data_IF_063627607097
#
_entry.id   IF_063627607097
#
_cell.length_a   1.000
_cell.length_b   1.000
_cell.length_c   1.000
_cell.angle_alpha   90.00
_cell.angle_beta   90.00
_cell.angle_gamma   90.00
#
_symmetry.space_group_name_H-M   'P 1'
#
loop_
_entity.id
_entity.type
_entity.pdbx_description
1 polymer ?
#
# COMPACT_ATOMS: atom_id res chain seq x y z
N UNK A 1 7.66 -22.26 1.75
CA UNK A 1 6.28 -22.18 1.69
C UNK A 1 5.83 -21.62 0.43
N UNK A 2 5.42 -21.22 -0.50
CA UNK A 2 5.55 -20.69 -1.75
C UNK A 2 3.96 -19.16 -1.66
N UNK A 3 4.34 -18.30 -2.03
CA UNK A 3 3.25 -17.38 -1.96
C UNK A 3 2.67 -17.15 -3.46
N UNK A 4 1.47 -17.45 -3.26
CA UNK A 4 1.22 -17.55 -4.84
C UNK A 4 0.93 -15.88 -5.24
N UNK A 5 0.57 -15.05 -4.81
CA UNK A 5 0.19 -13.62 -5.00
C UNK A 5 1.34 -13.00 -4.92
N UNK A 6 2.88 -13.34 -4.85
CA UNK A 6 4.17 -12.81 -4.98
C UNK A 6 4.22 -12.25 -6.06
N UNK A 7 3.95 -12.32 -7.31
CA UNK A 7 3.91 -11.74 -8.49
C UNK A 7 3.15 -10.37 -8.68
N UNK A 8 1.81 -10.53 -8.12
CA UNK A 8 0.93 -9.63 -8.20
C UNK A 8 1.68 -8.25 -7.57
N UNK A 9 2.39 -9.08 -6.11
CA UNK A 9 3.22 -8.18 -5.24
C UNK A 9 3.83 -7.18 -5.80
N UNK A 10 4.71 -8.26 -6.49
CA UNK A 10 5.99 -7.50 -7.25
C UNK A 10 5.45 -6.10 -8.67
N UNK A 11 4.59 -6.71 -8.77
CA UNK A 11 4.01 -5.93 -10.14
C UNK A 11 3.62 -4.58 -9.56
N UNK A 12 3.03 -4.82 -8.44
CA UNK A 12 2.07 -3.84 -7.75
C UNK A 12 3.24 -2.52 -7.23
N UNK A 13 4.23 -3.24 -6.59
CA UNK A 13 5.46 -2.34 -6.26
C UNK A 13 6.42 -1.71 -7.11
N UNK A 14 6.28 -2.13 -8.41
CA UNK A 14 7.07 -1.63 -9.82
C UNK A 14 6.03 -0.37 -10.17
N UNK A 15 4.78 -0.48 -10.02
CA UNK A 15 4.19 0.40 -10.65
C UNK A 15 4.10 1.78 -9.71
N UNK A 16 4.17 1.34 -8.39
CA UNK A 16 4.22 2.61 -6.90
C UNK A 16 5.74 3.01 -7.48
N UNK A 17 6.97 2.43 -7.71
CA UNK A 17 8.29 2.65 -8.57
C UNK A 17 8.28 3.71 -9.16
N UNK A 18 7.57 3.56 -10.07
CA UNK A 18 7.12 4.74 -11.04
C UNK A 18 5.98 5.58 -10.59
N UNK A 19 5.44 5.67 -9.84
CA UNK A 19 4.64 6.51 -9.35
C UNK A 19 5.76 7.93 -8.64
N UNK A 20 6.24 6.93 -7.65
CA UNK A 20 7.43 7.70 -6.68
C UNK A 20 8.36 8.60 -7.52
N UNK A 21 8.60 8.19 -8.91
CA UNK A 21 9.55 8.77 -10.20
C UNK A 21 8.79 9.76 -10.69
N UNK A 22 7.38 9.55 -11.29
CA UNK A 22 6.99 10.93 -11.21
C UNK A 22 6.41 12.04 -10.58
N UNK A 23 6.17 11.52 -9.51
CA UNK A 23 6.38 12.30 -8.23
C UNK A 23 7.76 13.57 -8.46
N UNK A 24 8.78 12.89 -8.14
CA UNK A 24 10.01 13.38 -7.96
C UNK A 24 9.98 14.36 -9.94
N UNK A 25 9.59 13.93 -10.43
CA UNK A 25 9.80 14.73 -11.30
C UNK A 25 8.92 15.71 -11.42
N UNK A 26 7.58 15.86 -11.31
CA UNK A 26 6.65 16.95 -10.83
C UNK A 26 7.31 17.54 -10.05
N UNK A 27 8.41 17.27 -8.73
CA UNK A 27 8.73 18.55 -7.77
C UNK A 27 9.80 19.41 -8.66
N UNK A 28 10.58 18.94 -9.56
CA UNK A 28 11.61 19.18 -10.68
C UNK A 28 10.96 19.90 -11.39
N UNK A 29 10.15 19.90 -12.01
CA UNK A 29 9.19 20.96 -12.79
C UNK A 29 8.64 22.16 -12.05
N UNK A 30 8.58 22.19 -10.77
CA UNK A 30 8.07 23.13 -10.42
C UNK A 30 6.42 23.54 -9.86
N UNK A 31 6.04 21.86 -9.88
CA UNK A 31 4.09 21.74 -9.47
C UNK A 31 4.18 22.09 -8.17
N UNK A 32 3.07 22.46 -7.62
CA UNK A 32 2.85 23.15 -6.27
C UNK A 32 2.65 22.04 -5.70
N UNK A 33 2.87 22.21 -4.40
CA UNK A 33 2.82 21.17 -2.78
C UNK A 33 1.73 20.50 -2.52
N UNK A 34 0.52 21.30 -3.07
CA UNK A 34 -1.02 20.60 -2.79
C UNK A 34 -0.63 19.55 -4.10
N UNK A 35 -0.40 19.96 -5.01
CA UNK A 35 -0.29 18.52 -6.03
C UNK A 35 0.58 17.57 -5.67
N UNK A 36 1.83 17.61 -5.20
CA UNK A 36 2.86 16.73 -4.76
C UNK A 36 2.50 15.72 -3.38
N UNK A 37 1.62 16.69 -2.38
CA UNK A 37 1.14 15.82 -1.51
C UNK A 37 -0.21 15.03 -1.88
N UNK A 38 -0.87 15.43 -3.00
CA UNK A 38 -2.21 14.70 -3.48
C UNK A 38 -1.62 12.82 -4.13
N UNK A 39 -0.19 13.32 -4.53
CA UNK A 39 0.10 12.55 -5.25
C UNK A 39 1.08 11.50 -4.01
N UNK A 40 1.68 11.70 -3.19
CA UNK A 40 2.53 11.19 -2.11
C UNK A 40 0.93 10.41 -1.62
N UNK A 41 -0.12 11.16 -1.09
CA UNK A 41 -1.49 10.24 -0.13
C UNK A 41 -1.53 9.41 -1.40
N UNK A 42 -1.84 9.16 -2.53
CA UNK A 42 -1.98 8.46 -3.48
C UNK A 42 -1.11 6.68 -3.30
N UNK A 43 0.27 7.50 -3.39
CA UNK A 43 1.01 6.77 -3.71
C UNK A 43 1.35 5.54 -1.79
N UNK A 44 0.80 6.30 -1.00
CA UNK A 44 0.57 5.89 0.48
C UNK A 44 -0.70 4.56 0.10
N UNK A 45 -1.78 4.68 -0.41
CA UNK A 45 -2.93 4.23 -0.18
C UNK A 45 -2.56 3.26 -1.07
N UNK A 46 -1.77 2.71 -2.24
CA UNK A 46 -1.31 1.92 -3.30
C UNK A 46 -0.40 0.85 -2.08
N UNK A 47 0.50 1.66 -1.39
CA UNK A 47 1.30 0.93 -0.31
C UNK A 47 0.22 0.06 0.63
N UNK A 48 -0.85 0.79 1.16
CA UNK A 48 -1.93 0.11 1.91
C UNK A 48 -2.48 -1.37 1.39
N UNK A 49 -2.49 -1.17 0.32
CA UNK A 49 -3.23 -2.02 -0.69
C UNK A 49 -2.03 -2.99 -0.91
N UNK A 50 -0.95 -2.95 -1.20
CA UNK A 50 0.14 -3.90 -1.27
C UNK A 50 -0.02 -4.99 0.37
N UNK A 51 0.48 -3.78 1.35
CA UNK A 51 0.00 -4.61 2.42
C UNK A 51 -1.14 -5.69 2.70
N UNK A 52 -2.18 -5.06 2.27
CA UNK A 52 -3.30 -6.23 2.80
C UNK A 52 -3.01 -7.71 1.35
N UNK A 53 -2.90 -7.00 0.06
CA UNK A 53 -2.42 -8.28 -0.44
C UNK A 53 -1.32 -9.42 0.21
N UNK A 54 -0.22 -8.69 0.82
CA UNK A 54 0.14 -10.00 1.62
C UNK A 54 -0.17 -10.51 2.62
N UNK A 55 -1.29 -9.38 3.84
CA UNK A 55 -1.58 -10.25 4.86
C UNK A 55 -2.84 -11.23 3.99
N UNK A 56 -3.56 -11.02 2.97
CA UNK A 56 -4.37 -11.82 2.73
C UNK A 56 -3.60 -13.29 1.89
N UNK A 57 -2.55 -12.87 1.60
CA UNK A 57 -1.32 -14.40 1.08
C UNK A 57 -1.03 -14.94 1.79
N UNK A 58 -0.78 -14.24 3.21
CA UNK A 58 -0.09 -14.59 4.69
C UNK A 58 -0.61 -16.35 5.44
N UNK A 59 -2.55 -15.61 5.38
CA UNK A 59 -3.58 -16.09 6.63
C UNK A 59 -4.28 -16.70 5.42
N UNK A 60 -4.38 -16.92 4.05
CA UNK A 60 -5.23 -17.55 3.23
C UNK A 60 -5.30 -18.97 3.16
N UNK A 61 -6.44 -19.98 4.00
CA UNK A 61 -6.47 -21.07 3.97
C UNK A 61 -5.75 -21.32 5.05
N UNK A 62 -5.15 -20.85 6.43
CA UNK A 62 -4.60 -21.05 7.91
C UNK A 62 -5.55 -20.61 8.37
N UNK A 63 -6.37 -19.31 9.03
CA UNK A 63 -7.33 -19.46 9.67
C UNK A 63 -8.52 -19.35 8.91
N UNK A 64 -9.70 -19.07 10.20
CA UNK A 64 -10.60 -18.86 10.24
C UNK A 64 -11.58 -17.41 9.60
N UNK A 65 -12.20 -17.56 9.22
CA UNK A 65 -12.87 -16.28 8.39
C UNK A 65 -13.15 -14.83 9.42
N UNK A 66 -13.61 -15.70 10.52
CA UNK A 66 -13.40 -14.13 11.55
C UNK A 66 -12.11 -13.77 12.40
N UNK A 67 -10.78 -14.68 11.91
CA UNK A 67 -9.27 -14.70 12.37
C UNK A 67 -9.17 -13.61 11.04
N UNK A 68 -9.41 -14.47 9.82
CA UNK A 68 -8.84 -12.97 8.56
C UNK A 68 -9.61 -11.37 9.05
N UNK A 69 -11.04 -11.35 9.57
CA UNK A 69 -11.56 -9.85 9.59
C UNK A 69 -10.95 -9.54 10.71
N UNK A 70 -10.29 -10.31 11.74
CA UNK A 70 -9.62 -9.63 12.85
C UNK A 70 -7.93 -9.19 12.35
N UNK A 71 -7.71 -9.62 11.62
CA UNK A 71 -6.11 -9.30 11.02
C UNK A 71 -6.31 -7.68 9.70
N UNK A 72 -7.85 -8.15 9.52
CA UNK A 72 -7.64 -6.63 8.04
C UNK A 72 -8.49 -5.39 9.59
N UNK A 73 -8.92 -6.10 10.71
CA UNK A 73 -9.20 -4.58 11.28
C UNK A 73 -7.97 -4.00 11.79
N UNK A 74 -6.94 -4.87 12.40
CA UNK A 74 -5.42 -4.43 12.75
C UNK A 74 -4.96 -4.09 11.67
N UNK A 75 -5.17 -4.29 10.54
CA UNK A 75 -4.37 -3.45 9.41
C UNK A 75 -4.96 -2.09 9.11
N UNK A 76 -6.07 -1.98 9.29
CA UNK A 76 -6.79 -0.88 9.09
C UNK A 76 -6.77 0.01 10.29
N UNK A 77 -6.42 -0.44 11.29
CA UNK A 77 -5.89 0.60 12.47
C UNK A 77 -4.31 0.75 12.15
N UNK A 78 -3.65 0.30 11.63
CA UNK A 78 -2.32 0.60 11.47
C UNK A 78 -2.38 1.53 10.42
N UNK A 79 -3.58 1.48 9.43
CA UNK A 79 -3.51 2.54 8.23
C UNK A 79 -3.93 4.03 8.96
N UNK A 80 -5.17 4.20 9.99
CA UNK A 80 -5.55 5.56 10.30
C UNK A 80 -4.06 5.66 11.46
N UNK A 81 -3.60 5.37 12.13
CA UNK A 81 -1.73 5.93 12.46
C UNK A 81 -0.85 6.35 11.52
N UNK A 82 -0.84 5.55 10.50
CA UNK A 82 -0.34 6.09 9.27
C UNK A 82 -0.78 7.28 8.52
N UNK A 83 -2.08 7.62 8.46
CA UNK A 83 -2.39 8.56 7.99
C UNK A 83 -2.53 10.00 8.96
N UNK A 84 -2.68 9.43 10.77
CA UNK A 84 -2.54 10.70 11.30
C UNK A 84 -0.75 11.03 11.19
N UNK A 85 0.08 10.38 11.02
CA UNK A 85 1.28 10.89 11.44
C UNK A 85 1.72 11.59 10.50
N UNK A 86 1.05 12.09 9.56
CA UNK A 86 1.15 12.70 8.45
C UNK A 86 0.30 14.17 8.53
#
# INVERSE_FOLDING_TARGET
MTHHKRPDVERRLARIEGHVHGIRKMLGEGRSYSEIVHQISATISALESVIQVIVDDLVEGTISKTEKQEVRESVQELREVIEKSM
#
